data_IF_323248859359
#
_entry.id   IF_323248859359
#
_cell.length_a   1.000
_cell.length_b   1.000
_cell.length_c   1.000
_cell.angle_alpha   90.00
_cell.angle_beta   90.00
_cell.angle_gamma   90.00
#
_symmetry.space_group_name_H-M   'P 1'
#
loop_
_entity.id
_entity.type
_entity.pdbx_description
1 polymer ?
#
# COMPACT_ATOMS: atom_id res chain seq x y z
N UNK A 1 22.96 23.50 -3.35
CA UNK A 1 22.61 22.70 -2.73
C UNK A 1 21.42 22.06 -3.97
N UNK A 2 21.18 21.11 -4.32
CA UNK A 2 20.46 20.73 -5.25
C UNK A 2 19.00 20.41 -4.70
N UNK A 3 18.24 21.17 -5.00
CA UNK A 3 16.66 21.53 -4.65
C UNK A 3 16.69 19.71 -4.90
N UNK A 4 16.27 19.08 -4.29
CA UNK A 4 15.30 17.43 -4.29
C UNK A 4 13.82 17.83 -4.85
N UNK A 5 13.44 18.19 -5.91
CA UNK A 5 12.19 18.56 -6.22
C UNK A 5 11.37 17.49 -6.69
N UNK A 6 10.88 16.91 -5.17
CA UNK A 6 9.58 15.79 -5.02
C UNK A 6 8.45 16.73 -4.58
N UNK A 7 7.83 16.23 -5.15
CA UNK A 7 6.42 16.71 -4.57
C UNK A 7 6.22 16.33 -3.02
N UNK A 8 6.23 15.19 -3.08
CA UNK A 8 5.80 13.80 -1.11
C UNK A 8 7.33 13.95 -1.04
N UNK A 9 7.49 14.23 0.57
CA UNK A 9 8.14 13.68 1.26
C UNK A 9 7.98 13.38 2.54
N UNK A 10 8.56 12.44 3.28
CA UNK A 10 7.68 11.62 4.70
C UNK A 10 8.66 12.89 5.61
N UNK A 11 7.51 13.24 6.31
CA UNK A 11 8.02 13.54 8.30
C UNK A 11 7.24 12.84 9.40
N UNK A 12 8.24 12.26 10.11
CA UNK A 12 8.04 11.10 11.14
C UNK A 12 7.01 9.87 10.15
N UNK A 13 5.28 9.86 10.93
CA UNK A 13 4.41 9.03 10.05
C UNK A 13 3.81 9.33 9.11
N UNK A 14 3.64 11.30 8.49
CA UNK A 14 3.10 11.61 7.22
C UNK A 14 3.98 11.75 6.22
N UNK A 15 3.15 11.85 5.25
CA UNK A 15 3.46 12.16 4.05
C UNK A 15 3.53 13.47 4.13
N UNK A 16 3.75 14.77 3.50
CA UNK A 16 3.63 15.94 2.81
C UNK A 16 3.67 16.21 1.74
N UNK A 17 2.60 16.57 0.84
CA UNK A 17 2.56 17.31 -0.30
C UNK A 17 2.87 18.77 -0.05
N UNK A 18 4.01 19.16 -0.55
CA UNK A 18 4.84 20.32 -0.36
C UNK A 18 4.37 21.09 -1.45
N UNK A 19 3.17 20.72 -2.68
CA UNK A 19 2.93 21.23 -3.73
C UNK A 19 1.39 21.87 -3.75
N UNK A 20 0.58 21.31 -2.47
CA UNK A 20 -0.48 21.62 -1.86
C UNK A 20 -0.60 22.51 -0.90
N UNK A 21 -1.08 24.25 -1.23
CA UNK A 21 -1.43 25.21 -0.27
C UNK A 21 -2.87 25.03 0.59
N UNK A 22 -2.86 25.01 1.73
CA UNK A 22 -1.65 24.92 2.61
C UNK A 22 -1.34 23.38 2.27
N UNK A 23 -0.16 23.18 2.95
CA UNK A 23 0.54 21.89 2.31
C UNK A 23 -0.14 20.69 2.98
N UNK A 24 -0.70 19.81 3.09
CA UNK A 24 -1.32 18.39 3.15
C UNK A 24 -0.57 17.59 3.61
N UNK A 25 -0.97 17.02 4.94
CA UNK A 25 -0.51 16.19 5.69
C UNK A 25 -0.95 14.64 5.36
N UNK A 26 -0.77 13.90 5.14
CA UNK A 26 -1.38 12.44 4.97
C UNK A 26 -1.02 11.69 5.88
N UNK A 27 -1.62 10.58 6.56
CA UNK A 27 -0.87 9.74 7.73
C UNK A 27 -0.52 8.12 6.81
N UNK A 28 0.46 7.56 7.10
CA UNK A 28 1.17 6.66 6.48
C UNK A 28 -0.15 5.09 6.17
N UNK A 29 -1.15 5.22 7.70
CA UNK A 29 -1.57 4.47 7.69
C UNK A 29 -3.12 4.46 6.53
N UNK A 30 -3.25 5.70 6.19
CA UNK A 30 -4.34 5.98 5.07
C UNK A 30 -3.69 6.18 3.64
N UNK A 31 -2.41 5.53 3.44
CA UNK A 31 -2.04 4.84 2.69
C UNK A 31 -1.70 3.51 2.21
N UNK A 32 -1.24 2.77 3.23
CA UNK A 32 -0.97 1.52 3.17
C UNK A 32 -1.31 0.54 4.43
N UNK A 33 -1.96 1.28 5.24
CA UNK A 33 -2.88 0.11 6.18
C UNK A 33 -4.07 -0.40 6.12
N UNK A 34 -4.50 -1.31 4.93
CA UNK A 34 -5.18 -1.78 3.91
C UNK A 34 -6.95 -2.33 5.24
N UNK A 35 -6.04 -2.42 6.46
CA UNK A 35 -7.54 -2.73 7.48
C UNK A 35 -7.59 -1.82 8.16
N UNK A 36 -7.37 -0.72 8.24
CA UNK A 36 -7.23 0.02 9.05
C UNK A 36 -8.40 1.05 8.96
N UNK A 37 -9.31 1.90 9.88
CA UNK A 37 -10.32 2.76 9.58
C UNK A 37 -9.59 4.11 8.43
N UNK A 38 -8.39 4.66 9.08
CA UNK A 38 -7.37 5.46 8.68
C UNK A 38 -7.81 5.29 6.74
N UNK A 39 -7.27 3.89 6.29
CA UNK A 39 -7.01 3.84 4.82
C UNK A 39 -8.36 3.65 3.86
N UNK A 40 -9.81 3.53 5.04
CA UNK A 40 -10.79 3.39 4.16
C UNK A 40 -11.44 4.54 4.44
N UNK A 41 -11.17 5.84 5.31
CA UNK A 41 -11.55 7.16 5.25
C UNK A 41 -10.47 8.15 4.87
N UNK A 42 -9.71 7.70 4.21
CA UNK A 42 -8.31 8.18 3.40
C UNK A 42 -9.50 9.24 2.12
N UNK A 43 -8.92 10.63 2.14
CA UNK A 43 -10.09 11.31 1.57
C UNK A 43 -9.35 11.47 0.18
N UNK A 44 -7.98 10.79 -0.59
CA UNK A 44 -7.24 10.57 -1.56
C UNK A 44 -8.20 9.44 -2.36
N UNK A 45 -8.19 10.23 -4.08
CA UNK A 45 -8.32 9.00 -4.19
C UNK A 45 -7.08 7.85 -4.40
N UNK A 46 -7.62 7.15 -5.68
CA UNK A 46 -6.99 5.54 -5.80
C UNK A 46 -5.68 6.33 -6.60
N UNK A 47 -6.09 6.71 -7.33
CA UNK A 47 -4.61 7.42 -8.12
C UNK A 47 -3.89 8.16 -7.62
N UNK A 48 -4.03 9.18 -6.72
CA UNK A 48 -3.25 10.53 -5.81
C UNK A 48 -2.46 9.40 -4.68
N UNK A 49 -3.22 8.29 -5.04
CA UNK A 49 -2.51 7.17 -3.55
C UNK A 49 -1.41 6.57 -4.08
N UNK A 50 -1.41 6.17 -5.24
CA UNK A 50 -0.61 5.90 -6.15
C UNK A 50 0.28 6.23 -6.85
N UNK A 51 0.19 7.42 -6.99
CA UNK A 51 1.71 8.49 -7.47
C UNK A 51 2.38 8.73 -6.29
N UNK A 52 1.58 8.96 -4.88
CA UNK A 52 2.47 8.89 -3.67
C UNK A 52 3.45 8.01 -3.55
N UNK A 53 2.95 6.57 -3.90
CA UNK A 53 3.56 5.11 -3.99
C UNK A 53 5.11 4.95 -4.94
N UNK A 54 4.42 5.34 -6.22
CA UNK A 54 5.38 5.32 -7.06
C UNK A 54 6.30 6.63 -7.15
N UNK A 55 6.26 8.11 -6.35
CA UNK A 55 7.23 8.84 -6.08
C UNK A 55 8.45 8.40 -4.86
N UNK A 56 7.72 8.00 -3.56
CA UNK A 56 8.31 7.47 -2.63
C UNK A 56 8.83 6.01 -2.22
N UNK A 57 8.06 5.09 -3.00
CA UNK A 57 8.62 3.97 -2.97
C UNK A 57 7.91 2.85 -2.14
N UNK A 58 7.06 1.99 -2.72
CA UNK A 58 6.42 0.86 -1.83
C UNK A 58 7.13 0.73 -0.43
N UNK A 59 8.35 -0.01 -1.02
CA UNK A 59 9.28 -0.66 -0.10
C UNK A 59 9.90 0.45 1.36
N UNK A 60 9.82 1.70 0.74
CA UNK A 60 9.89 2.52 1.47
C UNK A 60 8.60 2.78 2.21
N UNK A 61 7.38 3.38 2.21
CA UNK A 61 6.62 3.15 2.81
C UNK A 61 6.35 2.43 3.58
N UNK A 62 6.09 0.85 3.50
CA UNK A 62 6.14 -0.20 3.94
C UNK A 62 6.99 -0.04 5.57
N UNK A 63 8.50 0.16 5.29
CA UNK A 63 9.35 0.36 6.29
C UNK A 63 8.79 1.54 7.55
N UNK A 64 8.37 2.74 6.96
CA UNK A 64 7.21 3.35 7.42
C UNK A 64 6.29 3.24 8.39
N UNK A 65 5.10 1.95 7.71
CA UNK A 65 4.31 1.67 8.31
C UNK A 65 4.84 0.63 9.13
N UNK A 66 5.99 -0.14 9.24
CA UNK A 66 6.25 -1.39 9.95
C UNK A 66 6.74 0.00 11.20
N UNK A 67 7.40 1.01 11.31
CA UNK A 67 8.22 1.61 12.54
C UNK A 67 6.33 2.12 13.53
N UNK A 68 5.67 2.41 12.34
CA UNK A 68 4.74 2.86 13.14
C UNK A 68 3.63 2.00 13.88
N UNK A 69 3.62 0.37 13.83
CA UNK A 69 3.38 -0.25 14.51
C UNK A 69 4.42 -0.85 15.82
N UNK A 70 5.12 -0.71 15.25
CA UNK A 70 6.44 -0.35 16.65
C UNK A 70 6.35 0.15 17.73
N UNK A 71 6.13 1.60 17.04
CA UNK A 71 6.16 2.53 18.00
C UNK A 71 4.63 2.76 19.05
N UNK A 72 3.73 2.15 18.42
CA UNK A 72 2.72 1.42 19.49
C UNK A 72 2.54 0.68 20.21
N UNK A 73 3.57 -0.54 20.17
CA UNK A 73 3.51 -1.41 21.25
C UNK A 73 3.06 -2.76 20.62
N UNK A 74 2.50 -2.52 19.29
CA UNK A 74 1.72 -3.86 18.48
C UNK A 74 2.54 -5.16 17.95
N UNK A 75 4.32 -4.83 18.21
CA UNK A 75 4.82 -5.88 17.67
C UNK A 75 4.19 -7.42 18.72
N UNK A 76 3.95 -7.45 19.64
CA UNK A 76 3.15 -8.17 20.12
C UNK A 76 1.33 -8.98 19.64
N UNK A 77 1.33 -8.20 18.52
CA UNK A 77 0.04 -8.77 18.24
C UNK A 77 0.25 -9.52 16.69
N UNK A 78 -0.06 -10.92 16.69
CA UNK A 78 0.34 -11.92 15.16
C UNK A 78 -0.10 -11.39 13.85
N UNK A 79 -1.11 -10.91 14.08
CA UNK A 79 -2.23 -9.92 13.09
C UNK A 79 -1.60 -9.02 12.19
N UNK A 80 -0.66 -8.39 12.79
CA UNK A 80 0.20 -6.61 12.16
C UNK A 80 1.14 -7.19 11.17
N UNK A 81 1.32 -6.77 10.09
CA UNK A 81 2.40 -7.51 9.18
C UNK A 81 2.38 -6.74 7.99
N UNK A 82 3.75 -5.29 8.18
CA UNK A 82 3.54 -4.05 7.28
C UNK A 82 3.52 -4.36 6.07
N UNK A 83 4.52 -5.65 5.33
CA UNK A 83 4.36 -5.79 4.07
C UNK A 83 2.97 -6.67 3.49
N UNK A 84 2.52 -7.35 4.09
CA UNK A 84 0.83 -8.16 4.02
C UNK A 84 0.02 -7.22 3.49
N UNK A 85 -0.33 -5.49 4.74
CA UNK A 85 -0.79 -5.12 4.66
C UNK A 85 -0.43 -4.08 3.47
N UNK A 86 0.37 -3.24 3.23
CA UNK A 86 1.13 -2.75 2.14
C UNK A 86 0.70 -3.23 1.01
N UNK A 87 1.42 -4.73 0.83
CA UNK A 87 0.80 -5.23 -0.53
C UNK A 87 -0.86 -5.49 -1.03
N UNK A 88 -1.79 -5.47 0.20
CA UNK A 88 -3.03 -5.44 -0.04
C UNK A 88 -3.33 -4.12 -0.65
N UNK A 89 -2.92 -3.26 -0.10
CA UNK A 89 -3.51 -1.42 -0.19
C UNK A 89 -2.80 -1.48 -1.42
N UNK A 90 -1.60 -1.58 -1.95
CA UNK A 90 -1.03 -1.60 -2.95
C UNK A 90 -2.18 -2.19 -4.10
N UNK A 91 -2.18 -3.55 -4.09
CA UNK A 91 -2.95 -4.10 -5.21
C UNK A 91 -4.64 -3.80 -4.97
N UNK A 92 -5.64 -3.45 -3.97
CA UNK A 92 -6.57 -2.92 -3.81
C UNK A 92 -6.17 -1.40 -4.57
N UNK A 93 -5.65 -0.61 -4.46
CA UNK A 93 -5.70 0.85 -5.25
C UNK A 93 -5.69 0.71 -6.66
N UNK A 94 -4.81 -0.64 -7.08
CA UNK A 94 -4.43 -0.77 -8.57
C UNK A 94 -5.73 -1.52 -9.09
N UNK A 95 -6.31 -2.03 -8.82
CA UNK A 95 -7.84 -2.02 -8.59
C UNK A 95 -8.81 -1.49 -8.84
N UNK A 96 -9.07 -0.01 -8.07
CA UNK A 96 -9.84 1.08 -7.75
C UNK A 96 -9.38 1.40 -8.69
N UNK A 97 -8.26 1.94 -9.00
CA UNK A 97 -7.56 3.16 -10.21
C UNK A 97 -8.08 2.28 -11.42
N UNK A 98 -7.81 1.31 -11.55
CA UNK A 98 -8.51 0.50 -13.08
C UNK A 98 -7.12 0.27 -13.65
N UNK A 99 -6.12 0.20 -13.04
CA UNK A 99 -4.76 -0.33 -13.54
C UNK A 99 -4.75 -1.59 -13.91
N UNK A 100 -5.41 -2.87 -13.22
CA UNK A 100 -5.31 -4.10 -13.08
C UNK A 100 -7.05 -4.26 -13.06
N UNK A 101 -7.46 -5.46 -13.85
CA UNK A 101 -8.71 -5.92 -14.30
C UNK A 101 -9.00 -6.56 -12.64
N UNK A 102 -9.87 -7.55 -12.65
CA UNK A 102 -10.69 -8.59 -11.61
C UNK A 102 -9.85 -9.99 -11.66
N UNK A 103 -9.42 -10.47 -12.80
CA UNK A 103 -8.69 -11.35 -13.23
C UNK A 103 -7.72 -11.77 -12.51
N UNK A 104 -6.80 -10.31 -12.86
CA UNK A 104 -5.49 -10.11 -12.69
C UNK A 104 -5.30 -10.08 -11.20
N UNK A 105 -6.09 -8.63 -10.50
CA UNK A 105 -6.42 -8.86 -9.32
C UNK A 105 -6.69 -10.16 -8.48
N UNK A 106 -7.59 -10.85 -8.64
CA UNK A 106 -7.97 -12.43 -8.12
C UNK A 106 -6.15 -13.44 -8.13
N UNK A 107 -5.60 -13.05 -9.45
CA UNK A 107 -4.36 -13.58 -9.57
C UNK A 107 -3.12 -12.98 -8.39
N UNK A 108 -3.22 -11.78 -8.87
CA UNK A 108 -2.12 -11.39 -7.88
C UNK A 108 -2.33 -11.65 -6.32
N UNK A 109 -3.76 -11.14 -5.91
CA UNK A 109 -3.85 -11.73 -4.63
C UNK A 109 -4.03 -12.66 -3.90
N UNK A 110 -3.78 -13.99 -4.85
CA UNK A 110 -3.33 -15.59 -4.47
C UNK A 110 -1.84 -15.34 -4.59
N UNK A 111 -1.26 -15.19 -5.22
CA UNK A 111 0.33 -14.96 -5.11
C UNK A 111 0.86 -14.31 -3.44
N UNK A 112 0.31 -13.32 -3.43
CA UNK A 112 0.34 -12.10 -2.04
C UNK A 112 -0.02 -13.19 -0.73
N UNK A 113 -1.16 -13.66 -0.54
CA UNK A 113 -1.56 -14.20 -0.17
C UNK A 113 -0.71 -16.11 0.12
N UNK A 114 0.03 -16.15 -0.43
CA UNK A 114 0.96 -17.60 -0.83
C UNK A 114 0.13 -18.75 -0.64
N UNK A 115 -1.05 -18.89 -1.65
CA UNK A 115 -2.00 -19.75 -2.16
C UNK A 115 -1.83 -20.11 -2.96
N UNK A 116 -1.01 -21.69 -3.34
CA UNK A 116 -0.90 -22.19 -3.89
C UNK A 116 -2.22 -22.24 -5.94
N UNK A 117 -1.36 -21.56 -6.33
CA UNK A 117 -2.25 -21.59 -7.95
C UNK A 117 -3.25 -23.24 -8.28
N UNK A 118 -3.92 -23.33 -8.37
CA UNK A 118 -4.81 -24.24 -9.13
C UNK A 118 -4.02 -25.20 -10.46
N UNK A 119 -3.24 -25.78 -10.33
CA UNK A 119 -2.53 -26.66 -10.79
C UNK A 119 -3.50 -27.16 -12.26
N UNK A 120 -3.21 -26.74 -13.23
CA UNK A 120 -4.72 -26.98 -14.31
C UNK A 120 -4.26 -28.70 -14.86
N UNK A 121 -5.39 -29.16 -13.62
CA UNK A 121 -5.81 -30.62 -13.69
C UNK A 121 -6.69 -30.91 -15.18
N UNK A 122 -5.75 -31.06 -16.09
CA UNK A 122 -5.89 -31.40 -17.27
C UNK A 122 -4.83 -32.12 -18.10
N UNK A 123 -4.94 -33.29 -18.10
CA UNK A 123 -5.43 -34.22 -19.08
C UNK A 123 -5.59 -35.82 -18.24
N UNK A 124 -6.82 -36.00 -18.62
CA UNK A 124 -7.28 -37.63 -18.65
C UNK A 124 -6.92 -38.09 -20.14
N UNK A 125 -5.96 -39.06 -19.92
CA UNK A 125 -5.66 -40.22 -21.07
C UNK A 125 -5.54 -41.45 -19.93
N UNK A 126 -6.65 -42.37 -20.28
CA UNK A 126 -6.81 -44.02 -20.01
C UNK A 126 -7.62 -43.93 -21.13
#
# INVERSE_FOLDING_TARGET
MPKNNYRYYVQDLHIIDSESTPPRQVYIREILDSTSAEFRMCKLSAEERLNIIAELGLDHLTRILHECYKSKGVESMPSYNAEQDSGFAFLNLRKTAGEIDQHEYAHLLKALIGMPSPSSSLRRDQ
#
